data_IF_752269535958
#
_entry.id   IF_752269535958
#
_cell.length_a   1.000
_cell.length_b   1.000
_cell.length_c   1.000
_cell.angle_alpha   90.00
_cell.angle_beta   90.00
_cell.angle_gamma   90.00
#
_symmetry.space_group_name_H-M   'P 1'
#
loop_
_entity.id
_entity.type
_entity.pdbx_description
1 polymer ?
#
# COMPACT_ATOMS: atom_id res chain seq x y z
N UNK A 1 17.34 29.63 13.24
CA UNK A 1 18.30 28.90 12.26
C UNK A 1 18.89 27.45 12.03
N UNK A 2 18.81 26.87 11.35
CA UNK A 2 19.35 25.44 11.55
C UNK A 2 21.08 25.93 11.22
N UNK A 3 21.60 25.44 12.44
CA UNK A 3 22.84 25.48 12.33
C UNK A 3 23.81 24.53 11.20
N UNK A 4 23.30 23.72 11.06
CA UNK A 4 24.23 22.42 10.16
C UNK A 4 24.03 22.61 8.92
N UNK A 5 25.10 22.91 8.07
CA UNK A 5 24.49 22.66 6.33
C UNK A 5 25.43 21.26 5.72
N UNK A 6 24.70 20.63 4.79
CA UNK A 6 25.02 19.55 3.65
C UNK A 6 25.44 19.92 2.57
N UNK A 7 26.64 19.93 1.94
CA UNK A 7 27.05 20.00 0.83
C UNK A 7 26.95 19.05 0.10
N UNK A 8 26.44 18.52 -1.39
CA UNK A 8 26.23 17.63 -2.27
C UNK A 8 27.49 17.46 -2.87
N UNK A 9 28.26 16.09 -3.56
CA UNK A 9 29.28 16.38 -4.26
C UNK A 9 29.25 16.40 -5.80
N UNK A 10 29.95 16.89 -6.35
CA UNK A 10 29.68 17.69 -7.85
C UNK A 10 29.08 16.79 -8.34
N UNK A 11 27.87 16.91 -8.76
CA UNK A 11 26.59 16.06 -10.37
C UNK A 11 26.22 15.40 -9.38
N UNK A 12 25.93 15.49 -8.11
CA UNK A 12 25.19 14.60 -7.42
C UNK A 12 23.75 15.84 -7.15
N UNK A 13 22.88 15.22 -6.37
CA UNK A 13 21.43 15.94 -6.09
C UNK A 13 20.26 15.95 -7.57
N UNK A 14 20.59 15.53 -8.40
CA UNK A 14 19.99 15.20 -9.74
C UNK A 14 18.85 14.91 -9.56
N UNK A 15 18.51 13.96 -8.68
CA UNK A 15 17.14 13.92 -8.09
C UNK A 15 16.33 14.38 -7.26
N UNK A 16 17.18 15.07 -6.49
CA UNK A 16 16.73 16.47 -5.05
C UNK A 16 16.13 17.63 -6.28
N UNK A 17 16.68 17.82 -7.48
CA UNK A 17 16.54 18.86 -8.76
C UNK A 17 15.28 18.35 -8.92
N UNK A 18 15.12 17.27 -9.62
CA UNK A 18 13.69 16.38 -10.48
C UNK A 18 12.87 16.39 -9.34
N UNK A 19 12.25 16.90 -8.27
CA UNK A 19 11.97 16.79 -7.23
C UNK A 19 11.36 15.73 -6.26
N UNK A 20 12.24 14.87 -6.23
CA UNK A 20 12.60 13.84 -5.34
C UNK A 20 13.22 13.75 -3.78
N UNK A 21 13.06 13.34 -2.78
CA UNK A 21 12.63 13.61 -1.31
C UNK A 21 13.81 13.30 -0.38
N UNK A 22 15.44 12.06 -1.12
CA UNK A 22 15.98 11.36 -0.85
C UNK A 22 17.25 11.88 -1.10
N UNK A 23 18.30 11.98 -0.13
CA UNK A 23 20.00 12.10 -0.25
C UNK A 23 20.29 10.87 0.24
N UNK A 24 21.24 10.33 -0.53
CA UNK A 24 22.04 9.21 -0.04
C UNK A 24 23.16 9.53 0.96
N UNK A 25 24.28 8.66 1.48
CA UNK A 25 25.15 8.84 2.29
C UNK A 25 26.35 9.42 0.92
N UNK A 26 26.12 8.30 -0.31
CA UNK A 26 27.22 8.47 -1.14
C UNK A 26 27.31 9.72 -2.04
N UNK A 27 25.94 10.19 -1.86
CA UNK A 27 25.97 12.49 -2.85
C UNK A 27 26.59 13.15 -1.57
N UNK A 28 27.08 12.69 -0.92
CA UNK A 28 27.24 14.19 0.45
C UNK A 28 29.06 14.29 0.46
N UNK A 29 29.32 15.50 0.21
CA UNK A 29 30.69 16.15 0.26
C UNK A 29 30.80 15.96 1.53
N UNK A 30 30.30 16.98 2.30
CA UNK A 30 30.50 17.75 3.79
C UNK A 30 29.58 17.81 4.56
N UNK A 31 29.56 17.92 5.77
CA UNK A 31 28.73 18.26 6.68
C UNK A 31 29.41 19.29 7.33
N UNK A 32 28.64 20.63 7.45
CA UNK A 32 29.80 21.49 8.49
C UNK A 32 28.41 22.43 9.73
N UNK A 33 28.81 21.88 10.71
CA UNK A 33 28.39 22.36 12.26
C UNK A 33 27.93 21.29 13.34
N UNK A 34 27.42 21.23 13.82
CA UNK A 34 26.87 20.12 15.38
C UNK A 34 25.75 20.07 14.80
N UNK A 35 25.24 18.68 15.04
CA UNK A 35 23.92 17.93 14.78
C UNK A 35 23.94 16.89 15.41
N UNK A 36 22.34 16.11 15.80
CA UNK A 36 22.34 15.05 15.89
C UNK A 36 21.26 14.28 15.09
N UNK A 37 21.51 13.08 15.21
CA UNK A 37 20.49 12.25 14.11
C UNK A 37 19.21 12.89 14.22
N UNK A 38 18.21 12.89 13.19
CA UNK A 38 16.71 13.10 13.57
C UNK A 38 16.79 14.75 13.53
N UNK A 39 18.16 16.10 13.41
CA UNK A 39 17.95 17.07 13.69
C UNK A 39 17.41 17.94 11.84
N UNK A 40 17.32 18.90 12.28
CA UNK A 40 16.53 19.42 10.86
C UNK A 40 17.83 19.75 10.10
N UNK A 41 18.58 20.13 8.93
CA UNK A 41 19.89 20.75 8.46
C UNK A 41 19.17 21.13 6.88
N UNK A 42 20.39 22.06 6.95
CA UNK A 42 20.30 22.96 5.12
C UNK A 42 20.99 22.06 4.49
N UNK A 43 20.55 21.59 3.00
CA UNK A 43 21.16 21.32 1.97
C UNK A 43 21.47 22.27 0.93
N UNK A 44 22.47 22.17 0.50
CA UNK A 44 23.60 23.14 -0.80
C UNK A 44 23.87 21.54 -1.59
N UNK A 45 23.55 22.33 -3.24
CA UNK A 45 24.71 21.37 -3.95
C UNK A 45 25.70 21.96 -3.34
N UNK A 46 26.95 21.17 -4.73
CA UNK A 46 28.26 21.95 -5.00
C UNK A 46 28.68 23.42 -4.91
N UNK A 47 28.25 24.23 -6.10
CA UNK A 47 28.30 25.28 -6.36
C UNK A 47 27.03 26.39 -4.89
N UNK A 48 26.65 25.51 -3.92
CA UNK A 48 26.40 26.83 -3.05
C UNK A 48 25.00 26.76 -3.22
N UNK A 49 24.00 26.07 -4.29
CA UNK A 49 23.18 26.46 -4.19
C UNK A 49 22.39 25.52 -3.59
N UNK A 50 21.03 26.44 -2.80
CA UNK A 50 20.21 26.12 -1.90
C UNK A 50 19.43 24.81 -2.35
N UNK A 51 18.99 23.74 -1.72
CA UNK A 51 18.10 22.93 -2.59
C UNK A 51 17.15 22.23 -1.28
N UNK A 52 17.52 22.92 -0.01
CA UNK A 52 16.03 22.70 1.12
C UNK A 52 16.36 22.68 2.44
N UNK A 53 15.35 22.12 3.07
CA UNK A 53 15.47 21.50 4.64
C UNK A 53 15.12 20.21 4.44
N UNK A 54 15.57 19.39 5.26
CA UNK A 54 15.60 17.92 5.49
C UNK A 54 16.11 17.74 6.97
N UNK A 55 16.15 16.04 7.15
CA UNK A 55 16.13 15.83 8.84
C UNK A 55 17.39 14.54 8.40
N UNK A 56 18.31 14.43 8.76
CA UNK A 56 19.59 13.99 8.89
C UNK A 56 19.42 13.06 9.24
N UNK A 57 19.92 11.73 9.11
CA UNK A 57 20.40 10.14 9.75
C UNK A 57 21.66 9.94 9.33
N UNK A 58 22.71 9.67 9.99
CA UNK A 58 23.61 9.21 9.37
C UNK A 58 23.94 7.43 9.24
N UNK A 59 23.32 7.15 10.23
CA UNK A 59 22.79 5.37 9.91
C UNK A 59 22.12 4.97 9.42
N UNK A 60 21.56 6.05 8.34
CA UNK A 60 20.21 5.14 7.25
C UNK A 60 21.18 5.78 6.03
N UNK A 61 21.29 4.86 5.09
CA UNK A 61 21.73 5.23 3.83
C UNK A 61 20.70 5.98 2.87
N UNK A 62 19.60 6.48 3.38
CA UNK A 62 19.13 7.38 3.06
C UNK A 62 19.15 7.98 4.10
N UNK A 63 20.20 9.22 4.12
CA UNK A 63 21.08 9.57 5.13
C UNK A 63 19.67 11.49 5.30
N UNK A 64 19.49 11.91 4.35
CA UNK A 64 18.80 13.10 4.53
C UNK A 64 17.03 12.88 3.70
N UNK A 65 16.26 13.17 4.65
CA UNK A 65 14.54 13.43 4.05
C UNK A 65 14.29 15.03 3.56
N UNK A 66 14.27 15.42 2.75
CA UNK A 66 13.80 16.73 2.18
C UNK A 66 12.26 16.93 3.22
N UNK A 67 11.99 18.08 3.65
CA UNK A 67 11.03 18.11 4.21
C UNK A 67 10.08 19.64 3.35
N UNK A 68 10.65 20.82 3.12
CA UNK A 68 11.06 21.68 2.46
C UNK A 68 11.87 22.39 1.55
N UNK A 69 11.71 23.38 0.84
CA UNK A 69 12.38 23.95 -0.56
C UNK A 69 12.29 24.84 -0.86
N UNK A 70 11.57 25.73 0.12
CA UNK A 70 11.41 27.35 0.34
C UNK A 70 13.11 27.60 1.30
N UNK A 71 13.05 28.75 0.94
CA UNK A 71 14.55 29.16 2.24
C UNK A 71 14.15 29.93 3.25
N UNK A 72 12.50 30.68 3.23
CA UNK A 72 11.89 31.02 4.11
C UNK A 72 10.61 30.02 4.97
N UNK A 73 10.89 28.78 4.81
CA UNK A 73 10.35 27.72 5.18
C UNK A 73 10.69 27.48 6.69
N UNK A 74 9.61 27.53 7.79
CA UNK A 74 9.98 27.57 9.06
C UNK A 74 9.75 25.84 9.35
N UNK A 75 10.44 24.86 9.90
CA UNK A 75 10.05 23.02 10.32
C UNK A 75 9.59 23.65 11.94
N UNK A 76 8.63 23.33 11.93
CA UNK A 76 7.44 23.85 13.51
C UNK A 76 6.51 23.13 13.21
N UNK A 77 5.46 23.25 14.93
CA UNK A 77 4.16 22.52 14.43
C UNK A 77 3.21 23.15 13.82
N UNK A 78 3.27 24.69 13.53
CA UNK A 78 2.04 25.04 12.22
C UNK A 78 2.78 24.40 10.68
N UNK A 79 4.55 24.28 10.71
CA UNK A 79 4.23 23.28 9.16
C UNK A 79 4.05 22.18 9.21
N UNK A 80 3.69 21.53 10.19
CA UNK A 80 3.44 19.63 9.97
C UNK A 80 2.12 19.79 10.25
N UNK A 81 1.12 20.93 11.04
CA UNK A 81 -0.31 21.02 10.84
C UNK A 81 -0.69 21.80 9.25
N UNK A 82 -0.02 22.38 8.28
CA UNK A 82 -0.36 22.59 7.17
C UNK A 82 0.09 21.38 5.97
N UNK A 83 0.91 20.31 6.59
CA UNK A 83 0.99 19.17 5.74
C UNK A 83 -0.04 18.82 5.73
N UNK A 84 -0.34 18.22 6.93
CA UNK A 84 -1.22 17.56 7.76
C UNK A 84 -3.36 17.89 6.91
N UNK A 85 -3.10 19.45 6.74
CA UNK A 85 -3.90 20.03 6.25
C UNK A 85 -4.33 19.52 5.02
N UNK A 86 -3.53 19.66 4.12
CA UNK A 86 -3.41 19.38 2.62
C UNK A 86 -3.30 18.55 2.62
N UNK A 87 -2.64 16.97 2.96
CA UNK A 87 -2.68 15.44 3.10
C UNK A 87 -4.17 15.06 3.10
N UNK A 88 -5.42 15.85 4.34
CA UNK A 88 -6.44 15.83 4.37
C UNK A 88 -7.26 16.24 3.27
N UNK A 89 -7.50 17.54 3.06
CA UNK A 89 -8.26 18.41 1.87
C UNK A 89 -8.41 17.65 0.61
N UNK A 90 -6.37 16.45 0.18
CA UNK A 90 -6.89 16.00 -0.88
C UNK A 90 -7.21 14.83 -1.21
N UNK A 91 -7.94 14.63 0.63
CA UNK A 91 -8.59 12.58 0.87
C UNK A 91 -9.83 13.63 0.16
N UNK A 92 -10.40 14.22 1.18
CA UNK A 92 -11.59 14.78 1.17
C UNK A 92 -12.00 15.04 -0.41
N UNK A 93 -11.53 15.26 -1.47
CA UNK A 93 -12.08 15.85 -2.78
C UNK A 93 -11.42 13.96 -3.79
N UNK A 94 -10.77 13.31 -3.37
CA UNK A 94 -10.16 12.38 -4.44
C UNK A 94 -10.98 10.81 -3.92
N UNK A 95 -10.83 10.66 -2.59
CA UNK A 95 -11.75 9.40 -1.81
C UNK A 95 -12.71 9.41 -1.07
N UNK A 96 -13.40 8.33 -0.46
CA UNK A 96 -14.40 8.12 0.55
C UNK A 96 -13.21 7.79 1.83
N UNK A 97 -13.57 8.94 2.45
CA UNK A 97 -12.92 9.10 3.63
C UNK A 97 -13.16 8.38 4.64
N UNK A 98 -14.00 7.80 4.75
CA UNK A 98 -14.48 6.95 6.14
C UNK A 98 -13.42 5.77 6.98
N UNK A 99 -13.06 4.95 6.10
CA UNK A 99 -11.29 4.74 5.90
C UNK A 99 -10.41 4.89 4.80
N UNK A 100 -9.28 5.26 5.05
CA UNK A 100 -8.40 5.44 4.16
C UNK A 100 -7.09 6.07 4.69
N UNK A 101 -6.20 5.95 3.84
CA UNK A 101 -5.21 6.57 4.02
C UNK A 101 -4.80 7.69 4.42
N UNK A 102 -4.67 8.26 5.32
CA UNK A 102 -4.40 9.91 5.81
C UNK A 102 -2.96 10.64 5.22
N UNK A 103 -2.10 9.73 5.77
CA UNK A 103 -0.60 10.37 5.22
C UNK A 103 0.10 9.00 4.94
N UNK A 104 1.10 9.50 3.34
CA UNK A 104 1.56 8.36 2.43
C UNK A 104 3.12 8.97 2.80
N UNK A 105 3.71 9.04 3.55
CA UNK A 105 5.27 9.34 3.62
C UNK A 105 5.55 10.54 2.25
N UNK A 106 6.73 10.04 1.49
CA UNK A 106 6.93 11.23 0.76
C UNK A 106 5.99 11.79 -0.12
N UNK A 107 4.96 11.32 -0.28
CA UNK A 107 3.97 11.41 -1.53
C UNK A 107 2.63 12.59 -0.64
N UNK A 108 3.18 12.68 0.49
CA UNK A 108 2.28 13.95 1.28
C UNK A 108 3.21 14.85 1.82
N UNK A 109 4.72 14.65 1.63
CA UNK A 109 5.74 15.32 1.79
C UNK A 109 6.05 15.56 3.37
N UNK A 110 5.88 14.37 3.88
CA UNK A 110 6.03 14.02 5.20
C UNK A 110 6.75 12.65 5.27
N UNK A 111 7.90 12.67 5.03
CA UNK A 111 8.88 11.37 4.75
C UNK A 111 9.32 10.49 5.71
N UNK A 112 8.78 9.11 5.52
CA UNK A 112 9.34 7.95 6.52
C UNK A 112 7.82 7.94 7.82
N UNK A 113 6.57 8.74 7.06
CA UNK A 113 5.56 8.55 8.18
C UNK A 113 4.60 8.20 7.11
N UNK A 114 3.48 6.79 7.71
CA UNK A 114 1.88 6.51 6.90
C UNK A 114 0.91 6.50 8.22
N UNK A 115 0.31 7.09 7.93
CA UNK A 115 -0.80 7.50 9.06
C UNK A 115 -2.20 6.71 8.30
N UNK A 116 -2.75 5.56 9.14
CA UNK A 116 -4.12 4.92 7.77
C UNK A 116 -4.91 5.44 9.28
N UNK A 117 -6.34 5.20 8.68
CA UNK A 117 -7.52 5.83 9.71
C UNK A 117 -8.50 4.79 9.31
N UNK A 118 -8.72 4.35 10.15
CA UNK A 118 -10.39 2.79 10.33
C UNK A 118 -11.27 3.53 10.89
N UNK A 119 -11.83 4.06 10.22
CA UNK A 119 -13.30 4.52 11.10
C UNK A 119 -12.97 5.67 11.89
N UNK A 120 -13.04 5.47 13.18
CA UNK A 120 -12.49 6.42 14.58
C UNK A 120 -11.25 6.18 14.73
N UNK A 121 -10.44 5.26 14.46
CA UNK A 121 -9.00 5.13 14.65
C UNK A 121 -8.00 5.60 13.67
N UNK A 122 -6.66 5.64 14.27
CA UNK A 122 -5.75 5.86 13.41
C UNK A 122 -4.73 5.04 14.24
N UNK A 123 -3.91 4.54 12.69
CA UNK A 123 -2.78 3.88 13.15
C UNK A 123 -1.54 4.09 12.13
N UNK A 124 -0.53 4.49 12.61
CA UNK A 124 0.82 5.23 12.74
C UNK A 124 1.51 4.21 12.44
N UNK A 125 2.23 4.35 11.28
CA UNK A 125 3.84 3.73 11.16
C UNK A 125 4.87 4.44 10.89
N UNK A 126 5.99 4.59 11.78
CA UNK A 126 7.18 5.64 11.59
C UNK A 126 8.21 5.09 11.55
N UNK A 127 9.02 5.13 10.33
CA UNK A 127 9.93 4.56 9.16
C UNK A 127 11.42 5.36 9.73
N UNK A 128 11.17 6.30 9.93
CA UNK A 128 12.35 6.92 9.94
C UNK A 128 12.83 8.02 11.01
N UNK A 129 14.07 7.88 11.67
CA UNK A 129 13.99 8.86 12.81
C UNK A 129 13.72 10.65 12.61
N UNK A 130 13.90 10.74 11.85
CA UNK A 130 13.85 12.65 12.06
C UNK A 130 12.39 12.35 11.75
N UNK A 131 11.07 12.14 11.50
CA UNK A 131 10.00 12.46 11.66
C UNK A 131 9.24 11.41 12.80
N UNK A 132 9.96 10.32 13.55
CA UNK A 132 9.76 9.73 14.62
C UNK A 132 9.85 11.10 15.83
N UNK A 133 10.64 11.58 15.93
CA UNK A 133 10.73 12.50 16.47
C UNK A 133 9.69 13.71 16.58
N UNK A 134 8.72 13.81 15.47
CA UNK A 134 7.82 14.44 15.35
C UNK A 134 6.41 14.07 15.25
N UNK A 135 6.63 13.00 15.52
CA UNK A 135 5.33 11.44 15.16
C UNK A 135 4.35 12.23 16.19
N UNK A 136 4.29 12.60 17.66
CA UNK A 136 3.04 12.82 18.05
C UNK A 136 3.21 14.45 17.87
N UNK A 137 3.04 15.33 17.61
CA UNK A 137 2.96 16.77 16.83
C UNK A 137 1.92 16.51 15.88
N UNK A 138 2.42 15.55 15.33
CA UNK A 138 1.53 15.30 13.25
C UNK A 138 0.64 14.26 14.29
N UNK A 139 0.42 13.75 15.27
CA UNK A 139 -0.67 12.71 15.45
C UNK A 139 -2.22 14.17 15.85
N UNK A 140 -1.43 14.80 16.96
CA UNK A 140 -2.13 16.11 17.17
C UNK A 140 -2.58 17.28 16.41
N UNK A 141 -1.65 17.68 15.36
CA UNK A 141 -2.68 18.73 14.37
C UNK A 141 -3.10 17.42 13.03
N UNK A 142 -2.97 15.87 13.22
CA UNK A 142 -4.31 15.24 12.56
C UNK A 142 -5.66 15.47 13.25
N UNK A 143 -5.36 14.72 14.72
CA UNK A 143 -6.67 15.06 15.51
C UNK A 143 -7.87 16.10 15.46
N UNK A 144 -6.52 17.53 15.40
CA UNK A 144 -7.21 18.70 15.66
C UNK A 144 -8.03 19.09 14.09
N UNK A 145 -7.42 18.67 13.03
CA UNK A 145 -7.43 18.98 11.53
C UNK A 145 -8.64 18.11 11.60
N UNK A 146 -9.15 17.04 11.76
CA UNK A 146 -10.50 16.01 11.65
C UNK A 146 -11.20 16.39 12.22
N UNK A 147 -11.55 16.63 13.90
CA UNK A 147 -11.71 17.47 14.61
C UNK A 147 -12.67 18.66 13.99
N UNK A 148 -12.15 19.84 13.44
CA UNK A 148 -13.03 20.95 12.41
C UNK A 148 -13.73 20.42 11.29
N UNK A 149 -13.64 19.27 11.03
CA UNK A 149 -14.66 18.55 10.03
C UNK A 149 -15.87 17.81 10.64
N UNK A 150 -15.81 17.90 12.30
CA UNK A 150 -16.24 17.17 12.91
C UNK A 150 -16.07 15.45 13.12
N UNK A 151 -15.39 14.84 12.70
CA UNK A 151 -14.67 14.06 12.51
C UNK A 151 -13.89 13.58 14.34
N UNK A 152 -14.53 12.71 15.20
CA UNK A 152 -13.66 12.39 16.36
C UNK A 152 -12.60 10.90 16.45
N UNK A 153 -11.64 11.59 16.88
CA UNK A 153 -10.65 10.12 16.42
C UNK A 153 -11.00 9.05 18.42
N UNK A 154 -11.37 8.22 18.33
CA UNK A 154 -11.05 7.62 19.54
C UNK A 154 -10.39 6.83 20.10
N UNK A 155 -9.20 6.61 19.25
CA UNK A 155 -7.74 5.94 19.64
C UNK A 155 -6.77 6.21 18.75
N UNK A 156 -5.53 5.55 19.22
CA UNK A 156 -4.14 5.68 18.19
C UNK A 156 -3.39 4.31 18.71
N UNK A 157 -3.27 3.88 17.40
CA UNK A 157 -2.26 2.55 17.80
C UNK A 157 -1.39 2.95 16.55
N UNK A 158 -0.01 2.57 17.20
CA UNK A 158 1.33 2.59 16.75
C UNK A 158 1.88 1.15 16.21
N UNK A 159 2.09 1.06 14.61
CA UNK A 159 2.56 -0.15 14.29
C UNK A 159 4.07 0.17 13.56
N UNK A 160 5.16 0.62 14.34
CA UNK A 160 6.28 1.18 13.95
C UNK A 160 7.05 -0.48 14.02
N UNK A 161 6.54 -1.40 13.90
CA UNK A 161 7.78 -3.25 13.80
C UNK A 161 7.86 -3.56 13.04
N UNK A 162 8.40 -2.45 11.75
CA UNK A 162 8.78 -2.57 10.70
C UNK A 162 10.30 -2.59 10.65
N UNK A 163 10.91 -3.73 10.28
CA UNK A 163 12.32 -3.70 10.48
C UNK A 163 13.14 -2.82 9.93
N UNK A 164 12.90 -1.74 9.08
CA UNK A 164 13.34 -0.48 8.28
C UNK A 164 14.01 0.04 9.59
N UNK A 165 13.29 0.35 10.87
CA UNK A 165 13.57 1.24 11.75
C UNK A 165 15.03 0.41 12.60
N UNK A 166 15.21 -0.81 12.15
CA UNK A 166 16.74 -0.98 12.74
C UNK A 166 17.74 -0.37 12.30
N UNK A 167 17.56 -0.56 10.74
CA UNK A 167 18.53 0.55 9.76
C UNK A 167 18.90 2.17 10.05
N UNK A 168 17.60 2.91 10.66
CA UNK A 168 17.71 4.03 10.75
C UNK A 168 17.74 4.04 12.76
N UNK A 169 18.44 3.08 13.10
CA UNK A 169 18.83 2.69 14.48
C UNK A 169 18.09 3.50 15.98
N UNK A 170 16.98 2.90 15.18
CA UNK A 170 15.25 3.15 16.09
C UNK A 170 14.99 1.93 16.39
N UNK A 171 14.50 1.52 17.39
CA UNK A 171 13.70 0.05 18.02
C UNK A 171 12.16 -0.12 17.52
N UNK A 172 12.28 -1.34 17.19
CA UNK A 172 10.90 -2.00 16.70
C UNK A 172 9.95 -1.65 18.38
N UNK A 173 8.69 -0.87 17.96
CA UNK A 173 7.73 -0.33 18.72
C UNK A 173 6.44 -1.17 17.86
N UNK A 174 5.87 -1.59 18.83
CA UNK A 174 3.56 -1.66 18.46
C UNK A 174 2.99 -1.63 19.98
N UNK A 175 2.34 -0.76 19.71
CA UNK A 175 1.19 -0.37 21.08
C UNK A 175 0.08 1.23 21.04
N UNK A 176 -0.26 1.15 21.71
CA UNK A 176 -1.17 2.37 21.63
C UNK A 176 -0.60 4.02 22.25
N UNK A 177 -0.82 4.99 21.63
CA UNK A 177 -0.03 6.14 21.99
C UNK A 177 -1.75 7.04 22.74
N UNK A 178 -1.54 6.95 24.23
CA UNK A 178 -2.51 7.47 24.86
C UNK A 178 -3.22 6.32 25.32
N UNK A 179 -4.91 6.29 25.71
CA UNK A 179 -5.47 5.54 26.38
C UNK A 179 -5.58 4.35 25.60
N UNK A 180 -5.52 3.17 25.77
CA UNK A 180 -5.86 2.02 25.41
C UNK A 180 -7.68 1.37 24.87
N UNK A 181 -7.62 1.01 23.98
CA UNK A 181 -9.05 1.14 23.52
C UNK A 181 -9.08 -0.36 22.50
N UNK A 182 -10.50 -0.88 22.26
CA UNK A 182 -10.65 -2.16 21.47
C UNK A 182 -9.81 -2.27 20.21
N UNK A 183 -9.00 -2.76 20.03
CA UNK A 183 -8.19 -2.96 18.71
C UNK A 183 -9.11 -3.86 17.35
N UNK A 184 -9.91 -4.39 17.85
CA UNK A 184 -10.62 -4.64 16.84
C UNK A 184 -12.55 -3.59 16.52
N UNK A 185 -11.74 -2.99 14.87
CA UNK A 185 -12.51 -1.40 14.73
C UNK A 185 -13.30 -2.01 12.95
N UNK A 186 -14.45 -1.81 13.49
CA UNK A 186 -15.95 -2.14 12.24
C UNK A 186 -15.53 -1.12 11.01
N UNK A 187 -15.28 -1.43 10.10
CA UNK A 187 -14.72 -0.66 8.89
C UNK A 187 -16.18 -0.98 7.52
N UNK A 188 -16.26 0.14 6.70
CA UNK A 188 -17.18 -0.11 5.90
C UNK A 188 -16.65 0.35 4.60
N UNK A 189 -16.32 -0.64 3.63
CA UNK A 189 -15.49 -0.13 2.07
C UNK A 189 -16.63 -0.40 1.10
N UNK A 190 -17.06 0.52 -0.10
CA UNK A 190 -17.87 -0.13 -1.06
C UNK A 190 -18.84 -0.96 -1.03
N UNK A 191 -19.03 -0.16 0.58
CA UNK A 191 -21.26 -1.22 1.25
C UNK A 191 -20.81 -2.76 1.80
N UNK A 192 -19.42 -3.28 2.06
CA UNK A 192 -19.11 -4.13 2.59
C UNK A 192 -18.66 -3.95 3.75
N UNK A 193 -19.28 -4.67 4.89
CA UNK A 193 -18.62 -4.49 6.22
C UNK A 193 -17.64 -5.45 6.63
N UNK A 194 -16.50 -5.00 7.53
CA UNK A 194 -15.25 -5.40 7.95
C UNK A 194 -15.02 -5.64 8.96
N UNK A 195 -14.71 -6.79 9.76
CA UNK A 195 -14.07 -6.47 11.32
C UNK A 195 -11.92 -6.18 10.56
N UNK A 196 -11.86 -5.15 11.29
CA UNK A 196 -10.29 -4.91 11.11
C UNK A 196 -9.47 -4.72 12.29
N UNK A 197 -8.42 -5.91 12.72
CA UNK A 197 -7.67 -5.75 14.02
C UNK A 197 -6.77 -5.05 13.62
N UNK A 198 -6.22 -3.76 14.24
CA UNK A 198 -5.42 -3.06 13.92
C UNK A 198 -3.72 -3.57 14.75
N UNK A 199 -4.29 -3.99 15.72
CA UNK A 199 -2.97 -4.82 16.64
C UNK A 199 -2.53 -6.04 15.79
N UNK A 200 -2.89 -6.93 15.49
CA UNK A 200 -2.33 -8.46 14.73
C UNK A 200 -2.77 -8.57 13.11
N UNK A 201 -3.64 -7.43 12.53
CA UNK A 201 -4.19 -7.46 11.14
C UNK A 201 -2.88 -7.25 10.42
N UNK A 202 -2.31 -7.57 9.07
CA UNK A 202 -1.57 -7.42 8.06
C UNK A 202 -1.51 -6.08 7.89
N UNK A 203 -0.05 -5.27 7.80
CA UNK A 203 0.27 -4.23 8.12
C UNK A 203 -0.36 -3.49 8.77
N UNK A 204 -1.13 -2.21 8.68
CA UNK A 204 -1.81 -1.57 9.43
C UNK A 204 -3.14 -1.91 9.74
N UNK A 205 -3.20 -3.03 9.61
CA UNK A 205 -4.95 -3.83 10.35
C UNK A 205 -5.69 -4.15 8.30
N UNK A 206 -5.33 -4.06 7.00
CA UNK A 206 -6.30 -4.07 6.05
C UNK A 206 -5.41 -2.82 4.87
N UNK A 207 -5.91 -3.65 4.05
CA UNK A 207 -5.03 -3.45 2.64
C UNK A 207 -6.03 -1.92 2.03
N UNK A 208 -6.04 -0.70 2.38
CA UNK A 208 -6.39 0.39 1.55
C UNK A 208 -6.56 0.94 0.44
N UNK A 209 -5.71 -0.11 -0.21
CA UNK A 209 -4.78 0.75 -1.28
C UNK A 209 -5.44 -0.11 -2.71
N UNK A 210 -5.82 -0.90 -2.27
CA UNK A 210 -7.28 -2.15 -3.40
C UNK A 210 -8.56 -1.63 -3.44
N UNK A 211 -8.90 -0.54 -2.31
CA UNK A 211 -10.17 -0.24 -2.21
C UNK A 211 -10.66 0.34 -3.50
N UNK A 212 -10.45 1.06 -4.52
CA UNK A 212 -11.39 1.34 -5.89
C UNK A 212 -11.12 0.10 -7.01
N UNK A 213 -10.02 -0.96 -6.58
CA UNK A 213 -9.82 -2.04 -7.17
C UNK A 213 -10.87 -3.26 -6.93
N UNK A 214 -11.38 -3.64 -5.51
CA UNK A 214 -12.49 -4.10 -5.37
C UNK A 214 -13.69 -3.70 -5.90
N UNK A 215 -13.83 -2.21 -5.92
CA UNK A 215 -14.99 -1.97 -6.16
C UNK A 215 -14.97 -2.34 -8.16
N UNK A 216 -14.19 -1.73 -8.34
CA UNK A 216 -13.99 -2.03 -10.33
C UNK A 216 -14.34 -3.47 -10.57
N UNK A 217 -14.15 -4.41 -9.57
CA UNK A 217 -15.01 -6.16 -9.77
C UNK A 217 -16.04 -6.58 -10.19
N UNK A 218 -17.01 -5.40 -9.21
CA UNK A 218 -18.64 -5.39 -9.10
C UNK A 218 -19.02 -6.33 -10.32
N UNK A 219 -19.39 -4.81 -11.55
CA UNK A 219 -19.64 -5.31 -12.65
C UNK A 219 -20.01 -6.29 -13.43
N UNK A 220 -18.77 -7.53 -12.78
CA UNK A 220 -18.39 -8.24 -13.37
C UNK A 220 -19.01 -9.76 -13.05
N UNK A 221 -19.40 -9.72 -11.59
CA UNK A 221 -19.52 -10.54 -10.60
C UNK A 221 -20.96 -11.15 -10.58
N UNK A 222 -21.84 -10.14 -11.13
CA UNK A 222 -23.30 -10.64 -10.43
C UNK A 222 -23.99 -11.88 -11.77
N UNK A 223 -24.46 -12.91 -10.79
CA UNK A 223 -25.27 -14.27 -11.21
C UNK A 223 -23.35 -15.09 -11.54
N UNK A 224 -22.22 -14.61 -11.50
CA UNK A 224 -21.13 -15.20 -11.72
C UNK A 224 -20.83 -16.31 -10.32
N UNK A 225 -19.83 -17.75 -11.12
CA UNK A 225 -19.12 -18.45 -10.36
C UNK A 225 -17.98 -17.59 -9.93
N UNK A 226 -17.23 -17.19 -8.69
CA UNK A 226 -16.07 -16.66 -8.48
C UNK A 226 -14.64 -17.09 -7.75
N UNK A 227 -13.58 -17.21 -7.98
CA UNK A 227 -12.47 -17.44 -7.95
C UNK A 227 -11.72 -16.61 -7.14
N UNK A 228 -10.94 -16.16 -6.09
CA UNK A 228 -10.71 -15.47 -5.34
C UNK A 228 -9.30 -16.21 -4.88
N UNK A 229 -8.02 -15.78 -4.65
CA UNK A 229 -6.97 -16.53 -4.68
C UNK A 229 -6.20 -15.29 -4.03
N UNK A 230 -5.63 -15.95 -2.49
CA UNK A 230 -5.13 -14.67 -1.80
C UNK A 230 -5.72 -13.51 -1.09
N UNK A 231 -6.84 -14.40 -0.82
CA UNK A 231 -8.58 -13.55 -0.06
C UNK A 231 -8.08 -12.86 0.92
N UNK A 232 -7.20 -13.01 1.88
CA UNK A 232 -6.34 -12.69 3.08
C UNK A 232 -8.17 -12.70 3.71
N UNK A 233 -8.37 -11.26 4.57
CA UNK A 233 -9.56 -11.39 5.38
C UNK A 233 -10.97 -11.49 4.51
N UNK A 234 -10.83 -11.49 2.79
CA UNK A 234 -12.13 -12.19 2.33
C UNK A 234 -12.07 -10.90 0.92
N UNK A 235 -11.44 -9.62 1.32
CA UNK A 235 -11.73 -8.79 0.41
C UNK A 235 -12.06 -8.19 -0.73
N UNK A 236 -11.68 -9.33 -1.94
CA UNK A 236 -12.22 -9.57 -3.50
C UNK A 236 -13.51 -10.81 -3.01
N UNK A 237 -13.39 -11.40 -2.53
CA UNK A 237 -14.46 -12.29 -1.95
C UNK A 237 -15.49 -12.15 -1.86
N UNK A 238 -15.59 -11.43 -0.67
CA UNK A 238 -16.97 -9.91 -0.01
C UNK A 238 -17.75 -9.47 -1.42
N UNK A 239 -16.30 -8.63 -1.65
CA UNK A 239 -16.95 -7.48 -2.86
C UNK A 239 -17.86 -7.98 -4.00
N UNK A 240 -17.46 -9.38 -4.50
CA UNK A 240 -17.44 -10.06 -5.48
C UNK A 240 -19.27 -10.84 -5.09
N UNK A 241 -19.58 -11.01 -3.77
CA UNK A 241 -20.52 -11.84 -3.01
C UNK A 241 -21.80 -10.66 -2.91
N UNK A 242 -21.48 -8.98 -2.54
CA UNK A 242 -22.28 -7.90 -2.19
C UNK A 242 -22.74 -7.38 -3.98
N UNK A 243 -21.83 -7.87 -4.58
CA UNK A 243 -22.00 -7.41 -5.93
C UNK A 243 -22.74 -8.33 -6.53
N UNK A 244 -23.53 -9.32 -6.05
CA UNK A 244 -24.54 -10.18 -6.45
C UNK A 244 -23.79 -12.02 -7.44
N UNK A 245 -22.67 -11.90 -6.72
CA UNK A 245 -22.21 -13.41 -7.63
C UNK A 245 -23.32 -14.59 -7.06
N UNK A 246 -22.63 -15.33 -8.31
CA UNK A 246 -23.88 -16.86 -7.85
C UNK A 246 -22.90 -17.20 -6.49
N UNK A 247 -22.20 -17.62 -6.86
CA UNK A 247 -21.22 -18.32 -5.37
C UNK A 247 -19.66 -18.25 -5.66
N UNK A 248 -18.66 -17.56 -4.47
CA UNK A 248 -17.60 -17.34 -4.30
C UNK A 248 -16.82 -18.26 -3.31
N UNK A 249 -15.27 -18.68 -3.55
CA UNK A 249 -14.29 -19.72 -3.20
C UNK A 249 -13.61 -18.63 -3.07
N UNK A 250 -13.20 -18.33 -1.89
CA UNK A 250 -11.85 -17.62 -1.84
C UNK A 250 -10.98 -18.68 -0.89
N UNK A 251 -9.79 -17.96 -1.11
CA UNK A 251 -8.86 -19.05 -1.28
C UNK A 251 -7.31 -18.18 -0.31
N UNK A 252 -7.25 -18.39 1.17
CA UNK A 252 -5.41 -18.48 1.36
C UNK A 252 -5.37 -19.21 2.02
N UNK A 253 -3.77 -19.22 2.46
CA UNK A 253 -2.73 -20.36 2.86
C UNK A 253 -2.84 -19.75 4.50
N UNK A 254 -2.98 -18.81 4.95
CA UNK A 254 -3.71 -18.68 6.57
C UNK A 254 -4.50 -18.48 6.93
N UNK A 255 -5.20 -20.12 8.07
CA UNK A 255 -5.96 -20.68 8.42
C UNK A 255 -6.55 -18.87 9.23
N UNK A 256 -5.70 -18.38 10.20
CA UNK A 256 -6.30 -16.89 10.54
C UNK A 256 -7.03 -15.91 9.77
N UNK A 257 -6.64 -15.89 8.41
CA UNK A 257 -6.84 -14.84 7.39
C UNK A 257 -8.53 -15.65 6.66
N UNK A 258 -8.71 -16.91 6.73
CA UNK A 258 -10.33 -17.91 6.23
C UNK A 258 -10.78 -17.61 7.74
N UNK A 259 -10.54 -17.96 8.76
CA UNK A 259 -11.15 -17.82 9.80
C UNK A 259 -12.04 -16.22 9.46
N UNK A 260 -11.16 -15.16 9.77
CA UNK A 260 -11.87 -13.97 9.98
C UNK A 260 -12.71 -13.45 8.42
N UNK A 261 -11.84 -14.20 7.30
CA UNK A 261 -13.15 -14.14 6.16
C UNK A 261 -14.40 -14.69 6.56
N UNK A 262 -14.36 -15.67 7.11
CA UNK A 262 -15.49 -16.20 7.17
C UNK A 262 -16.67 -15.44 8.24
N UNK A 263 -15.91 -15.08 9.32
CA UNK A 263 -16.40 -13.79 10.12
C UNK A 263 -17.29 -12.57 9.53
N UNK A 264 -16.54 -12.32 8.36
CA UNK A 264 -16.57 -11.37 7.52
C UNK A 264 -17.57 -11.48 6.62
N UNK A 265 -17.48 -12.80 6.06
CA UNK A 265 -18.97 -13.00 5.16
C UNK A 265 -20.15 -13.24 6.18
N UNK A 266 -20.24 -13.64 7.67
CA UNK A 266 -21.68 -13.73 8.40
C UNK A 266 -21.95 -12.15 8.51
N UNK A 267 -20.70 -11.55 8.99
CA UNK A 267 -21.08 -9.40 9.18
C UNK A 267 -22.03 -9.12 7.95
N UNK A 268 -21.77 -9.88 6.94
CA UNK A 268 -22.15 -9.05 5.62
C UNK A 268 -24.01 -9.72 5.07
N UNK A 269 -23.90 -11.46 6.28
CA UNK A 269 -25.38 -12.02 5.37
C UNK A 269 -24.96 -12.98 4.26
N UNK A 270 -23.52 -12.93 3.81
CA UNK A 270 -22.96 -13.46 2.69
C UNK A 270 -22.17 -15.37 3.03
N UNK A 271 -22.67 -15.51 3.81
CA UNK A 271 -22.07 -17.18 4.31
C UNK A 271 -22.44 -17.89 3.30
N UNK A 272 -23.87 -18.20 2.84
CA UNK A 272 -24.69 -18.73 2.03
C UNK A 272 -24.10 -18.51 0.79
N UNK A 273 -23.42 -17.60 0.42
CA UNK A 273 -22.79 -17.28 -1.09
C UNK A 273 -21.62 -17.33 -1.12
N UNK A 274 -20.22 -16.99 -0.30
CA UNK A 274 -19.48 -16.36 -0.18
C UNK A 274 -18.36 -18.01 0.76
N UNK A 275 -17.69 -18.90 0.52
CA UNK A 275 -16.85 -19.49 1.22
C UNK A 275 -15.81 -19.50 0.65
N UNK A 276 -14.75 -19.90 2.15
CA UNK A 276 -13.34 -20.05 2.15
C UNK A 276 -12.42 -21.04 2.66
N UNK A 277 -11.35 -21.34 1.57
CA UNK A 277 -10.69 -22.68 2.23
C UNK A 277 -9.43 -22.17 2.22
N UNK A 278 -8.54 -23.00 3.38
CA UNK A 278 -7.13 -22.89 3.92
C UNK A 278 -6.75 -23.70 2.91
N UNK A 279 -5.74 -23.73 1.65
CA UNK A 279 -4.89 -24.28 0.67
C UNK A 279 -3.77 -23.19 0.08
N UNK A 280 -2.98 -23.80 0.17
CA UNK A 280 -1.76 -23.22 -0.82
C UNK A 280 -2.51 -22.67 -2.04
N UNK A 281 -2.25 -21.25 -2.92
CA UNK A 281 -2.89 -21.36 -4.37
C UNK A 281 -1.86 -22.28 -4.95
N UNK A 282 -0.75 -22.31 -4.93
CA UNK A 282 0.26 -22.98 -5.88
C UNK A 282 -0.05 -24.44 -5.96
N UNK A 283 -0.84 -25.57 -5.17
CA UNK A 283 -1.10 -26.16 -5.14
C UNK A 283 -2.45 -26.10 -5.50
N UNK A 284 -3.06 -25.45 -5.05
CA UNK A 284 -4.89 -25.66 -5.37
C UNK A 284 -5.23 -25.08 -6.99
N UNK A 285 -4.29 -24.69 -7.62
CA UNK A 285 -4.80 -24.34 -9.20
C UNK A 285 -4.59 -25.37 -9.64
N UNK A 286 -3.93 -26.01 -10.13
CA UNK A 286 -3.19 -27.49 -10.57
C UNK A 286 -4.39 -28.49 -9.81
N UNK A 287 -5.07 -28.53 -9.00
CA UNK A 287 -6.01 -29.30 -8.46
C UNK A 287 -7.50 -29.34 -8.71
N UNK A 288 -7.61 -27.89 -9.37
CA UNK A 288 -8.68 -27.55 -9.75
C UNK A 288 -9.17 -27.58 -11.24
N UNK A 289 -7.67 -27.43 -11.82
CA UNK A 289 -7.83 -27.81 -13.18
C UNK A 289 -7.95 -29.37 -13.94
N UNK A 290 -7.06 -29.84 -12.78
CA UNK A 290 -7.15 -31.38 -13.24
C UNK A 290 -8.75 -32.20 -12.79
N UNK A 291 -9.84 -31.26 -12.10
CA UNK A 291 -11.09 -31.59 -11.76
C UNK A 291 -11.97 -30.96 -13.08
N UNK A 292 -11.78 -30.53 -13.51
CA UNK A 292 -12.08 -29.84 -14.89
C UNK A 292 -13.18 -28.63 -14.43
N UNK A 293 -12.56 -27.96 -13.28
CA UNK A 293 -13.56 -26.48 -12.16
C UNK A 293 -13.18 -25.43 -13.64
N UNK A 294 -14.42 -24.84 -13.76
CA UNK A 294 -14.62 -23.52 -14.34
C UNK A 294 -14.96 -22.24 -13.51
N UNK A 295 -14.44 -21.33 -14.10
CA UNK A 295 -14.98 -20.29 -13.08
C UNK A 295 -15.40 -19.29 -14.35
N UNK A 296 -16.25 -18.34 -14.02
CA UNK A 296 -16.43 -16.63 -14.84
C UNK A 296 -15.59 -16.20 -14.29
N UNK A 297 -15.18 -15.68 -13.14
CA UNK A 297 -14.66 -14.81 -12.59
C UNK A 297 -13.27 -15.57 -11.87
N UNK A 298 -11.93 -15.10 -11.96
CA UNK A 298 -10.87 -15.54 -11.40
C UNK A 298 -9.79 -14.34 -10.72
N UNK A 299 -9.52 -14.53 -9.64
CA UNK A 299 -9.43 -12.87 -9.15
C UNK A 299 -7.80 -13.51 -8.43
N UNK A 300 -6.62 -12.76 -8.87
CA UNK A 300 -5.12 -13.08 -7.93
C UNK A 300 -4.55 -11.68 -7.45
N UNK A 301 -4.89 -11.96 -6.49
CA UNK A 301 -4.25 -10.54 -5.90
C UNK A 301 -2.93 -10.81 -4.81
N UNK A 302 -1.96 -11.85 -5.05
CA UNK A 302 -1.05 -12.24 -4.64
C UNK A 302 0.00 -11.45 -3.50
N UNK A 303 0.45 -11.80 -2.78
CA UNK A 303 2.02 -10.88 -1.80
C UNK A 303 3.10 -10.65 -2.99
N UNK A 304 3.56 -9.77 -2.63
CA UNK A 304 5.13 -9.29 -3.10
C UNK A 304 5.66 -10.64 -3.09
N UNK A 305 5.94 -10.92 -4.33
CA UNK A 305 6.96 -12.25 -4.71
C UNK A 305 8.66 -11.72 -4.73
N UNK A 306 8.65 -10.22 -4.94
CA UNK A 306 10.22 -9.94 -4.90
C UNK A 306 9.93 -8.80 -4.00
N UNK A 307 11.40 -8.30 -3.27
CA UNK A 307 11.57 -7.22 -2.49
C UNK A 307 13.03 -6.47 -2.85
N UNK A 308 13.36 -7.34 -3.84
CA UNK A 308 14.69 -6.31 -3.97
C UNK A 308 15.01 -7.31 -5.44
N UNK A 309 16.10 -6.69 -6.02
CA UNK A 309 16.27 -6.32 -7.86
C UNK A 309 16.95 -8.47 -7.94
N UNK A 310 17.66 -8.29 -6.96
CA UNK A 310 17.94 -9.56 -7.16
C UNK A 310 16.94 -10.56 -7.06
N UNK A 311 15.83 -10.75 -6.69
CA UNK A 311 14.74 -11.59 -6.93
C UNK A 311 13.66 -11.65 -7.77
N UNK A 312 13.70 -10.45 -8.81
CA UNK A 312 12.83 -10.45 -9.76
C UNK A 312 12.86 -11.72 -10.68
N UNK A 313 13.70 -12.23 -11.51
CA UNK A 313 13.67 -13.71 -12.14
C UNK A 313 12.78 -14.79 -11.17
N UNK A 314 13.02 -15.14 -10.08
CA UNK A 314 12.19 -15.64 -9.43
C UNK A 314 10.82 -15.46 -9.47
N UNK A 315 10.56 -13.87 -9.00
CA UNK A 315 8.87 -13.45 -8.91
C UNK A 315 8.58 -13.46 -10.14
N UNK A 316 9.52 -13.45 -11.23
CA UNK A 316 8.73 -13.10 -12.66
C UNK A 316 7.78 -14.94 -13.07
N UNK A 317 8.68 -16.36 -12.61
CA UNK A 317 8.48 -17.41 -12.38
C UNK A 317 7.19 -17.90 -11.85
N UNK A 318 6.98 -17.21 -10.85
CA UNK A 318 5.86 -17.67 -9.70
C UNK A 318 4.87 -16.38 -10.49
N UNK A 319 4.45 -15.03 -10.30
CA UNK A 319 3.40 -14.54 -11.61
C UNK A 319 3.52 -14.97 -12.40
N UNK A 320 4.06 -15.72 -13.50
CA UNK A 320 3.76 -16.40 -14.73
C UNK A 320 3.09 -18.36 -14.50
N UNK A 321 3.41 -18.33 -13.35
CA UNK A 321 2.98 -20.15 -13.18
C UNK A 321 1.32 -19.60 -12.58
N UNK A 322 1.36 -18.77 -11.33
CA UNK A 322 0.34 -18.50 -11.18
C UNK A 322 -1.05 -18.10 -11.56
N UNK A 323 -0.40 -16.75 -13.24
CA UNK A 323 -1.38 -16.26 -13.73
C UNK A 323 -1.58 -17.42 -15.12
N UNK A 324 -0.60 -17.88 -15.40
CA UNK A 324 -1.18 -19.46 -16.43
C UNK A 324 -1.85 -20.27 -15.77
N UNK A 325 -2.09 -20.56 -14.47
CA UNK A 325 -3.29 -21.93 -13.76
C UNK A 325 -4.34 -21.12 -13.35
N UNK A 326 -4.40 -19.97 -13.29
CA UNK A 326 -5.46 -19.06 -12.87
C UNK A 326 -6.55 -18.63 -14.60
N UNK A 327 -5.64 -18.67 -15.51
CA UNK A 327 -6.46 -18.35 -16.60
C UNK A 327 -6.72 -19.62 -17.48
N UNK A 328 -6.34 -20.94 -17.06
CA UNK A 328 -6.98 -22.24 -17.44
C UNK A 328 -8.18 -22.35 -16.88
N UNK A 329 -8.35 -21.56 -15.65
CA UNK A 329 -9.56 -21.80 -14.85
C UNK A 329 -10.48 -20.89 -15.54
N UNK A 330 -10.11 -20.02 -16.07
CA UNK A 330 -11.47 -19.03 -16.39
C UNK A 330 -12.09 -19.67 -18.22
N UNK A 331 -13.64 -19.52 -17.40
CA UNK A 331 -14.53 -20.03 -18.49
C UNK A 331 -14.50 -19.04 -19.66
N UNK A 332 -14.62 -19.30 -21.28
CA UNK A 332 -14.50 -18.55 -22.30
C UNK A 332 -15.77 -17.51 -22.69
N UNK A 333 -14.64 -15.91 -22.56
CA UNK A 333 -15.90 -14.89 -22.26
C UNK A 333 -15.68 -14.32 -21.05
N UNK A 334 -15.05 -15.13 -19.62
CA UNK A 334 -15.40 -14.92 -18.66
C UNK A 334 -13.99 -13.77 -18.39
N UNK A 335 -13.91 -13.41 -16.91
CA UNK A 335 -12.96 -12.27 -16.22
C UNK A 335 -11.82 -12.76 -15.69
N UNK A 336 -10.94 -12.16 -15.90
CA UNK A 336 -9.66 -12.94 -15.31
C UNK A 336 -8.85 -11.05 -14.26
N UNK A 337 -8.66 -11.10 -13.19
CA UNK A 337 -7.99 -9.88 -12.55
C UNK A 337 -6.90 -10.65 -12.23
N UNK A 338 -6.17 -9.76 -12.04
CA UNK A 338 -4.44 -10.25 -11.84
C UNK A 338 -3.71 -8.77 -11.28
N UNK A 339 -3.07 -9.30 -9.98
CA UNK A 339 -2.48 -7.58 -9.15
C UNK A 339 -0.95 -8.09 -9.34
N UNK A 340 -0.13 -6.89 -8.96
CA UNK A 340 1.41 -7.49 -8.62
C UNK A 340 1.40 -6.02 -7.55
N UNK A 341 1.63 -5.93 -6.25
CA UNK A 341 2.38 -5.08 -5.64
C UNK A 341 4.15 -5.05 -5.50
N UNK A 342 4.50 -5.78 -6.33
CA UNK A 342 5.88 -5.96 -6.06
C UNK A 342 6.54 -4.31 -6.80
N UNK A 343 6.86 -3.68 -6.28
CA UNK A 343 7.99 -2.75 -6.70
C UNK A 343 8.41 -2.70 -7.82
N UNK A 344 9.65 -3.88 -7.52
CA UNK A 344 10.21 -4.34 -9.20
C UNK A 344 9.83 -5.47 -10.17
N UNK A 345 8.58 -5.48 -10.15
CA UNK A 345 7.51 -5.78 -10.80
C UNK A 345 6.83 -4.81 -11.43
N UNK A 346 8.10 -3.70 -12.53
CA UNK A 346 7.18 -2.47 -13.46
C UNK A 346 6.37 -3.08 -14.09
N UNK A 347 5.53 -2.23 -14.73
CA UNK A 347 3.98 -2.31 -15.26
C UNK A 347 4.24 -3.28 -16.91
N UNK A 348 5.79 -3.09 -17.42
CA UNK A 348 5.93 -3.31 -18.77
C UNK A 348 6.24 -4.75 -18.54
N UNK A 349 7.00 -5.13 -17.77
CA UNK A 349 7.62 -6.35 -16.70
C UNK A 349 6.23 -7.32 -16.48
N UNK A 350 5.70 -6.70 -16.07
CA UNK A 350 4.21 -7.66 -15.63
C UNK A 350 3.34 -8.00 -16.39
N UNK A 351 3.50 -7.03 -17.51
CA UNK A 351 2.20 -7.18 -18.78
C UNK A 351 3.21 -8.21 -19.51
N UNK A 352 4.73 -8.29 -19.79
CA UNK A 352 4.87 -9.37 -20.35
C UNK A 352 5.14 -10.42 -19.79
N UNK A 353 5.07 -10.78 -18.58
CA UNK A 353 4.61 -11.82 -17.68
C UNK A 353 2.86 -12.24 -17.84
N UNK A 354 2.55 -11.42 -17.97
CA UNK A 354 0.64 -12.06 -18.59
C UNK A 354 0.51 -12.89 -19.57
N UNK A 355 0.85 -11.96 -20.78
CA UNK A 355 0.99 -11.93 -21.98
C UNK A 355 2.20 -13.62 -22.58
N UNK A 356 2.90 -13.80 -21.50
CA UNK A 356 3.90 -15.16 -21.40
C UNK A 356 2.28 -16.39 -21.04
N UNK A 357 2.17 -16.12 -19.75
CA UNK A 357 1.50 -17.18 -19.20
C UNK A 357 -0.27 -17.09 -19.81
N UNK A 358 -0.48 -16.24 -20.71
CA UNK A 358 -1.79 -16.17 -21.58
C UNK A 358 -1.32 -17.11 -22.67
N UNK A 359 -0.34 -16.95 -23.46
CA UNK A 359 -0.02 -18.19 -24.22
C UNK A 359 0.33 -19.17 -24.19
N UNK A 360 0.90 -19.73 -22.65
CA UNK A 360 0.81 -20.99 -22.24
C UNK A 360 -0.76 -21.71 -22.16
N UNK A 361 -1.52 -20.39 -21.81
CA UNK A 361 -2.49 -21.19 -21.13
C UNK A 361 -3.63 -21.45 -22.74
N UNK A 362 -2.99 -20.84 -24.13
CA UNK A 362 -3.80 -20.89 -24.87
C UNK A 362 -4.79 -20.28 -24.57
N UNK A 363 -4.84 -18.92 -24.33
CA UNK A 363 -5.69 -17.78 -23.90
C UNK A 363 -5.66 -16.45 -24.93
N UNK A 364 -6.40 -16.11 -25.07
CA UNK A 364 -6.07 -14.44 -25.32
C UNK A 364 -6.73 -13.69 -24.78
N UNK A 365 -6.46 -12.67 -24.42
CA UNK A 365 -6.44 -11.56 -23.30
C UNK A 365 -7.17 -10.10 -23.92
N UNK A 366 -8.59 -9.76 -23.61
CA UNK A 366 -8.79 -8.09 -23.75
C UNK A 366 -8.86 -7.43 -22.93
N UNK A 367 -7.74 -6.54 -22.87
CA UNK A 367 -7.93 -5.84 -21.71
C UNK A 367 -9.00 -5.28 -21.40
N UNK A 368 -9.33 -4.93 -20.50
CA UNK A 368 -10.80 -4.18 -19.91
C UNK A 368 -10.11 -3.13 -18.78
N UNK A 369 -9.63 -3.33 -18.34
CA UNK A 369 -9.01 -2.31 -17.45
C UNK A 369 -7.53 -2.51 -16.78
N UNK A 370 -6.98 -1.52 -16.61
CA UNK A 370 -5.50 -1.15 -15.76
C UNK A 370 -5.87 -0.55 -14.56
N UNK A 371 -5.44 -0.52 -13.28
CA UNK A 371 -5.67 0.60 -12.35
C UNK A 371 -4.54 0.22 -11.59
N UNK A 372 -4.16 1.43 -10.56
CA UNK A 372 -2.93 1.47 -9.29
C UNK A 372 -3.57 1.49 -8.36
N UNK A 373 -2.99 1.72 -7.64
CA UNK A 373 -3.37 1.60 -5.88
C UNK A 373 -4.48 3.29 -5.62
N UNK A 374 -5.48 3.07 -4.64
CA UNK A 374 -6.10 4.17 -4.59
C UNK A 374 -5.53 5.33 -4.45
N UNK A 375 -6.22 6.58 -4.87
CA UNK A 375 -5.89 7.93 -4.60
C UNK A 375 -5.77 8.41 -3.09
N UNK A 376 -5.75 7.39 -2.09
CA UNK A 376 -5.06 7.79 -0.91
C UNK A 376 -3.84 7.46 -0.70
N UNK A 377 -3.11 6.04 -1.65
CA UNK A 377 -2.16 5.97 -1.63
C UNK A 377 -1.06 7.31 -2.93
N UNK A 378 -1.44 8.13 -3.04
CA UNK A 378 -0.67 8.94 -3.81
C UNK A 378 0.36 8.57 -5.03
N UNK A 379 0.76 8.36 -5.85
CA UNK A 379 2.11 8.30 -6.69
C UNK A 379 2.50 10.12 -6.95
N UNK A 380 3.52 9.84 -6.55
CA UNK A 380 4.19 10.79 -6.70
C UNK A 380 5.52 10.78 -7.62
N UNK A 381 4.84 11.83 -8.96
CA UNK A 381 5.40 11.97 -10.09
C UNK A 381 7.30 11.65 -10.15
N UNK A 382 7.77 11.95 -9.14
CA UNK A 382 9.36 12.22 -9.06
C UNK A 382 9.77 11.52 -7.71
N UNK A 383 8.97 10.46 -7.08
CA UNK A 383 9.39 9.71 -6.33
C UNK A 383 8.58 7.85 -6.53
N UNK A 384 9.44 7.71 -7.54
CA UNK A 384 9.81 6.52 -7.99
C UNK A 384 8.65 4.97 -7.18
N UNK A 385 9.01 4.85 -6.18
CA UNK A 385 8.70 4.46 -5.11
C UNK A 385 7.27 4.47 -4.82
N UNK A 386 6.91 5.77 -4.78
CA UNK A 386 5.36 5.48 -4.17
C UNK A 386 4.40 5.05 -4.98
N UNK A 387 4.78 4.28 -6.64
CA UNK A 387 4.25 3.59 -7.48
C UNK A 387 4.84 1.83 -7.73
N UNK A 388 3.68 1.74 -7.09
CA UNK A 388 4.04 -0.52 -6.72
C UNK A 388 3.20 -1.23 -6.96
N UNK A 389 1.36 -0.87 -7.26
CA UNK A 389 0.30 -1.59 -7.40
C UNK A 389 -0.12 -1.42 -8.81
N UNK A 390 -0.20 -2.71 -9.36
CA UNK A 390 -0.89 -2.82 -11.06
C UNK A 390 -1.95 -3.69 -10.70
N UNK A 391 -2.88 -3.08 -11.34
CA UNK A 391 -4.18 -4.20 -11.24
C UNK A 391 -4.46 -4.36 -12.59
N UNK A 392 -5.19 -5.51 -13.26
CA UNK A 392 -5.77 -5.98 -14.14
C UNK A 392 -6.72 -6.69 -14.27
N UNK A 393 -7.70 -5.79 -15.35
CA UNK A 393 -9.09 -6.92 -15.80
C UNK A 393 -8.74 -7.15 -17.06
N UNK A 394 -9.09 -8.23 -17.30
CA UNK A 394 -9.12 -8.49 -18.73
C UNK A 394 -10.55 -9.67 -19.17
N UNK A 395 -11.16 -9.45 -20.14
CA UNK A 395 -12.06 -11.18 -20.85
C UNK A 395 -11.10 -11.62 -21.39
N UNK A 396 -11.02 -12.67 -21.13
CA UNK A 396 -10.44 -14.43 -21.84
C UNK A 396 -11.36 -15.12 -22.72
N UNK A 397 -10.56 -14.99 -23.79
CA UNK A 397 -11.13 -15.80 -24.97
C UNK A 397 -10.38 -17.26 -25.61
N UNK A 398 -10.95 -18.06 -25.36
CA UNK A 398 -10.30 -19.34 -26.22
C UNK A 398 -9.70 -19.12 -27.55
N UNK A 399 -8.28 -19.51 -27.55
CA UNK A 399 -7.76 -19.62 -28.74
C UNK A 399 -8.28 -21.04 -29.18
N UNK A 400 -8.88 -20.37 -31.19
CA UNK A 400 -9.49 -21.97 -31.52
C UNK A 400 -8.57 -22.05 -32.47
#
# INVERSE_FOLDING_TARGET
MYNTTVTLKKGEGRTLKAGGMWVYDNEIASIMGDFENGDVVVIHDFDGYFMGYGYINTRSKITIRLLARRKDTVIDEAFFEQRVRDAWNYRKETIDTSSCRLIFGEADFLPGIVIDKFSDVLVVESLALGIDKWKLVIIDALKKVLAEDGIAIRGVYERSDAKVRLQEGMERYKGFIGEPFDTKVEIVENGVHYMVDVEDGQKTGFFLDQKNNRAAIHRFCKDKKVLDCFTHTGSFALNAGIAGAKSVLGVDASQLAVDQATENAKLNGLENTVSFQCADVFELLPELEAQGKKYDVVILDPPAFTKSRNSIKNAVKGYREINLRGLKLVENGGFFVTCSCSHFMDPELFAKTIREAAHGAHKRLRQVEFKTQGPDHPILWAADESYYLKFYIFQVVDEK
#
